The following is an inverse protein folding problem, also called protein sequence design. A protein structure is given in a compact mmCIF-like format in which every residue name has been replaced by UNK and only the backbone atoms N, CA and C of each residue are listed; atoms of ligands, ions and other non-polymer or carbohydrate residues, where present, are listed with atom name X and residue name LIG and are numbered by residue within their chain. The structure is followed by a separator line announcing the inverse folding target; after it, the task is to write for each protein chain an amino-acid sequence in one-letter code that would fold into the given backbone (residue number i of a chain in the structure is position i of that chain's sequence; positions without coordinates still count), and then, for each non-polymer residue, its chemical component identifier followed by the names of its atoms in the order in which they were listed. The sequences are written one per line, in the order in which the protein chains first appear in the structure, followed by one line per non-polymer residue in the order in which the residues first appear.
data_IF_235813155428
#
_entry.id   IF_235813155428
#
_cell.length_a   1.000
_cell.length_b   1.000
_cell.length_c   1.000
_cell.angle_alpha   90.00
_cell.angle_beta   90.00
_cell.angle_gamma   90.00
#
_symmetry.space_group_name_H-M   'P 1'
#
loop_
_entity.id
_entity.type
_entity.pdbx_description
1 polymer ?
#
# COMPACT_ATOMS: atom_id res chain seq x y z
N UNK A 1 9.24 -25.25 16.47
CA UNK A 1 9.53 -25.11 14.77
C UNK A 1 10.12 -24.42 14.49
N UNK A 2 10.58 -24.02 13.01
CA UNK A 2 11.11 -22.97 12.65
C UNK A 2 10.92 -22.21 11.30
N UNK A 3 10.80 -21.11 11.66
CA UNK A 3 10.08 -20.16 10.50
C UNK A 3 11.25 -20.13 9.70
N UNK A 4 11.44 -20.68 8.65
CA UNK A 4 12.88 -21.08 8.19
C UNK A 4 12.75 -19.50 6.80
N UNK A 5 11.71 -19.20 6.94
CA UNK A 5 11.86 -17.69 5.63
C UNK A 5 10.35 -16.81 6.71
N UNK A 6 10.77 -15.56 6.79
CA UNK A 6 9.75 -14.40 6.83
C UNK A 6 10.44 -13.29 6.41
N UNK A 7 9.50 -11.66 6.45
CA UNK A 7 9.47 -10.50 5.76
C UNK A 7 9.46 -10.71 4.10
N UNK A 8 10.82 -10.32 3.18
CA UNK A 8 10.25 -9.92 1.78
C UNK A 8 9.80 -8.38 1.91
N UNK A 9 10.17 -7.78 2.84
CA UNK A 9 9.89 -6.32 2.64
C UNK A 9 11.02 -5.33 1.62
N UNK A 10 10.40 -5.23 0.78
CA UNK A 10 11.30 -4.69 -0.64
C UNK A 10 11.27 -2.98 -0.61
N UNK A 11 12.38 -2.28 -0.61
CA UNK A 11 12.37 -0.96 -0.47
C UNK A 11 13.38 -0.53 -1.76
N UNK A 12 12.83 0.22 -2.33
CA UNK A 12 13.57 0.46 -3.66
C UNK A 12 14.41 1.70 -3.75
N UNK A 13 15.61 1.83 -3.42
CA UNK A 13 16.44 3.20 -2.94
C UNK A 13 17.03 2.86 -4.50
N UNK A 14 16.63 4.65 -5.16
CA UNK A 14 16.99 5.28 -6.58
C UNK A 14 18.89 5.03 -6.61
N UNK A 15 19.64 4.52 -7.77
CA UNK A 15 20.59 4.77 -7.75
C UNK A 15 21.85 4.16 -6.79
N UNK A 16 21.17 2.91 -6.48
CA UNK A 16 21.34 1.51 -5.59
C UNK A 16 21.04 0.53 -6.17
N UNK A 17 20.73 0.19 -7.08
CA UNK A 17 19.77 -0.93 -7.59
C UNK A 17 20.89 -1.57 -8.66
N UNK A 18 20.24 -2.76 -8.78
CA UNK A 18 21.17 -3.23 -9.80
C UNK A 18 20.49 -3.15 -11.03
N UNK A 19 18.95 -3.04 -11.44
CA UNK A 19 18.69 -2.96 -12.52
C UNK A 19 17.15 -2.30 -12.23
N UNK A 20 16.71 -1.35 -13.61
CA UNK A 20 15.74 -0.35 -13.64
C UNK A 20 14.38 -1.29 -12.66
N UNK A 21 14.30 -2.46 -13.03
CA UNK A 21 13.03 -3.32 -12.63
C UNK A 21 13.59 -4.05 -11.69
N UNK A 22 12.29 -3.95 -10.32
CA UNK A 22 12.69 -4.41 -9.13
C UNK A 22 11.75 -5.08 -8.44
N UNK A 23 11.66 -5.91 -7.71
CA UNK A 23 10.75 -6.51 -7.16
C UNK A 23 10.83 -6.58 -5.35
N UNK A 24 9.79 -7.17 -4.63
CA UNK A 24 9.82 -7.69 -3.52
C UNK A 24 8.45 -8.11 -3.03
N UNK A 25 8.86 -9.09 -1.95
CA UNK A 25 7.40 -9.55 -1.39
C UNK A 25 6.27 -8.83 -1.45
N UNK A 26 6.85 -7.91 -0.44
CA UNK A 26 5.99 -6.17 -0.26
C UNK A 26 6.66 -4.83 -0.27
N UNK A 27 5.83 -4.05 -0.92
CA UNK A 27 6.10 -2.71 -1.15
C UNK A 27 6.20 -1.79 -0.09
N UNK A 28 7.70 -1.17 0.43
CA UNK A 28 7.45 -0.46 1.65
C UNK A 28 7.35 0.71 0.53
N UNK A 29 7.09 1.96 0.91
CA UNK A 29 6.92 3.25 0.38
C UNK A 29 8.39 3.95 0.51
N UNK A 30 8.77 3.93 2.06
CA UNK A 30 10.07 5.00 2.69
C UNK A 30 10.45 3.63 3.44
N UNK A 31 11.69 4.13 4.29
CA UNK A 31 12.82 3.79 5.41
C UNK A 31 11.31 3.76 6.58
N UNK A 32 10.98 4.60 7.07
CA UNK A 32 9.77 4.64 8.39
C UNK A 32 8.98 3.59 7.99
N UNK A 33 8.08 2.91 6.90
CA UNK A 33 7.43 2.50 6.39
C UNK A 33 7.93 1.03 6.66
N UNK A 34 9.13 0.82 5.85
CA UNK A 34 9.88 -0.75 6.38
C UNK A 34 10.61 -0.76 7.37
N UNK A 35 10.59 -0.04 8.10
CA UNK A 35 11.39 0.07 9.82
C UNK A 35 10.36 -0.27 10.72
N UNK A 36 8.70 0.45 10.34
CA UNK A 36 7.85 -0.15 11.46
C UNK A 36 7.09 -1.43 10.97
N UNK A 37 7.37 -2.03 9.65
CA UNK A 37 6.72 -3.27 9.25
C UNK A 37 7.48 -4.47 9.91
N UNK A 38 8.63 -4.27 9.55
CA UNK A 38 9.93 -4.87 10.36
C UNK A 38 9.91 -5.10 12.00
N UNK A 39 9.68 -4.24 12.54
CA UNK A 39 9.08 -4.35 13.79
C UNK A 39 7.63 -5.05 13.97
N UNK A 40 6.52 -4.67 13.78
CA UNK A 40 5.52 -5.20 13.38
C UNK A 40 5.63 -6.78 13.51
N UNK A 41 6.25 -7.03 12.04
CA UNK A 41 6.64 -8.55 12.20
C UNK A 41 7.74 -9.28 13.17
N UNK A 42 8.43 -8.73 13.90
CA UNK A 42 9.32 -9.21 14.90
C UNK A 42 8.61 -9.46 16.27
N UNK A 43 7.33 -8.30 16.24
CA UNK A 43 6.74 -8.61 17.52
C UNK A 43 5.46 -9.70 17.57
N UNK A 44 5.47 -10.32 16.28
CA UNK A 44 4.35 -11.29 16.22
C UNK A 44 5.27 -12.58 15.82
N UNK A 45 6.74 -12.27 15.61
CA UNK A 45 7.60 -13.65 15.77
C UNK A 45 8.17 -13.87 17.53
N UNK A 46 8.37 -12.96 17.87
CA UNK A 46 8.40 -12.76 19.45
C UNK A 46 7.08 -13.42 20.25
N UNK A 47 6.21 -13.11 19.98
CA UNK A 47 4.48 -13.95 20.45
C UNK A 47 4.63 -15.64 20.33
N UNK A 48 5.11 -16.26 19.05
CA UNK A 48 4.85 -17.15 18.19
C UNK A 48 6.25 -17.56 18.91
N UNK A 49 7.27 -16.94 19.45
CA UNK A 49 8.39 -17.61 20.73
C UNK A 49 7.87 -18.35 21.46
N UNK A 50 6.38 -17.44 22.25
CA UNK A 50 6.13 -17.72 23.95
C UNK A 50 4.91 -18.25 23.45
N UNK A 51 4.38 -18.36 22.54
CA UNK A 51 3.22 -19.47 21.84
C UNK A 51 3.03 -19.61 20.06
N UNK A 52 3.28 -20.53 19.43
CA UNK A 52 3.04 -21.92 20.54
C UNK A 52 4.50 -22.53 20.80
N UNK A 53 5.72 -21.66 20.73
CA UNK A 53 6.99 -22.18 20.90
C UNK A 53 7.81 -22.40 20.14
N UNK A 54 7.98 -21.28 18.96
CA UNK A 54 8.71 -20.89 17.83
C UNK A 54 10.09 -20.66 18.11
N UNK A 55 11.27 -21.80 17.74
CA UNK A 55 12.59 -22.00 18.17
C UNK A 55 13.31 -21.21 17.65
N UNK A 56 13.12 -21.13 16.23
CA UNK A 56 13.86 -19.90 15.24
C UNK A 56 13.48 -19.78 14.16
N UNK A 57 13.87 -18.20 13.77
CA UNK A 57 12.90 -17.90 12.18
C UNK A 57 14.08 -16.65 11.93
N UNK A 58 14.14 -17.08 10.64
CA UNK A 58 15.48 -16.70 9.20
C UNK A 58 14.42 -15.45 8.71
N UNK A 59 15.52 -14.03 8.55
CA UNK A 59 14.74 -12.70 7.55
C UNK A 59 15.42 -12.83 6.60
N UNK A 60 14.63 -12.83 5.50
CA UNK A 60 15.04 -13.02 4.22
C UNK A 60 14.91 -10.72 3.58
N UNK A 61 15.74 -10.65 3.32
CA UNK A 61 17.49 -11.23 3.50
C UNK A 61 18.39 -10.08 3.85
N UNK A 62 19.26 -10.41 4.10
CA UNK A 62 20.99 -8.85 4.14
C UNK A 62 20.71 -7.88 3.63
N UNK A 63 21.12 -8.14 2.18
CA UNK A 63 21.42 -7.25 1.24
C UNK A 63 20.61 -7.36 -0.20
N UNK A 64 20.13 -6.47 -0.73
CA UNK A 64 19.93 -6.48 -2.15
C UNK A 64 20.24 -7.40 -2.93
N UNK A 65 19.76 -8.44 -4.09
CA UNK A 65 20.51 -9.42 -4.86
C UNK A 65 19.30 -9.15 -6.28
N UNK A 66 19.88 -8.72 -7.15
CA UNK A 66 19.76 -8.57 -8.30
C UNK A 66 18.58 -7.48 -8.35
N UNK A 67 17.45 -8.15 -8.86
CA UNK A 67 16.27 -7.48 -8.94
C UNK A 67 15.59 -7.33 -7.59
N UNK A 68 16.05 -8.69 -6.99
CA UNK A 68 15.06 -8.59 -5.32
C UNK A 68 15.77 -7.39 -4.45
N UNK A 69 14.45 -6.38 -3.96
CA UNK A 69 14.97 -5.05 -3.49
C UNK A 69 14.26 -5.02 -1.77
N UNK A 70 14.01 -6.45 -1.07
CA UNK A 70 13.98 -6.61 -0.10
C UNK A 70 14.65 -7.03 1.03
N UNK A 71 16.60 -6.73 0.48
CA UNK A 71 17.65 -6.29 2.01
C UNK A 71 17.35 -5.51 2.62
N UNK A 72 18.12 -5.64 3.46
CA UNK A 72 18.17 -4.53 4.90
C UNK A 72 19.35 -3.23 4.83
N UNK A 73 20.49 -4.29 3.24
CA UNK A 73 20.40 -2.79 2.69
C UNK A 73 20.78 -2.93 1.30
N UNK A 74 21.38 -2.11 0.47
CA UNK A 74 21.23 -2.02 -0.70
C UNK A 74 21.94 -2.75 -1.32
N UNK A 75 21.97 -3.17 -2.91
CA UNK A 75 22.91 -3.90 -3.96
C UNK A 75 24.49 -3.72 -3.41
N UNK A 76 24.50 -2.60 -3.50
CA UNK A 76 26.38 -1.92 -3.63
C UNK A 76 26.42 -2.13 -1.87
N UNK A 77 25.42 -2.75 -0.84
CA UNK A 77 26.07 -2.23 0.77
C UNK A 77 26.21 -0.83 1.29
N UNK A 78 25.79 -0.06 0.11
CA UNK A 78 26.36 1.23 0.56
C UNK A 78 25.57 2.31 1.67
N UNK A 79 24.33 1.30 1.85
CA UNK A 79 23.23 1.97 2.69
C UNK A 79 22.60 0.81 3.39
N UNK A 80 22.27 1.05 4.80
CA UNK A 80 21.07 0.51 5.22
C UNK A 80 20.17 1.21 5.26
N UNK A 81 18.91 0.24 4.99
CA UNK A 81 17.87 0.74 4.52
C UNK A 81 16.62 1.30 5.83
N UNK A 82 16.35 -0.20 6.94
CA UNK A 82 15.80 0.71 8.13
C UNK A 82 16.55 1.27 9.24
N UNK A 83 15.39 1.90 10.53
CA UNK A 83 16.29 2.61 11.39
C UNK A 83 17.22 1.01 11.98
N UNK A 84 18.52 0.95 12.09
CA UNK A 84 19.47 0.24 12.67
C UNK A 84 19.01 -0.11 13.76
N UNK A 85 19.04 1.29 14.97
CA UNK A 85 18.80 0.71 15.82
C UNK A 85 17.56 0.02 16.49
N UNK A 86 16.69 0.74 16.51
CA UNK A 86 14.71 -0.25 16.33
C UNK A 86 15.40 -1.49 15.84
N UNK A 87 15.96 -1.70 14.71
CA UNK A 87 15.43 -3.01 14.00
C UNK A 87 16.86 -4.45 15.04
N UNK A 88 17.66 -3.28 15.37
CA UNK A 88 18.37 -4.46 16.49
C UNK A 88 17.54 -4.19 17.99
N UNK A 89 17.09 -3.32 18.18
CA UNK A 89 16.27 -3.76 19.42
C UNK A 89 15.00 -4.67 18.91
N UNK A 90 14.10 -4.39 18.48
CA UNK A 90 13.33 -5.39 18.06
C UNK A 90 13.73 -7.11 17.74
N UNK A 91 15.37 -7.11 17.19
CA UNK A 91 15.41 -8.53 17.30
C UNK A 91 16.21 -8.65 18.69
N UNK A 92 16.35 -8.31 19.62
CA UNK A 92 16.42 -8.45 20.96
C UNK A 92 15.06 -8.70 21.62
N UNK A 93 14.45 -8.56 21.06
CA UNK A 93 12.71 -8.60 22.10
C UNK A 93 12.15 -7.13 22.35
N UNK A 94 12.91 -6.42 22.48
CA UNK A 94 12.61 -4.83 22.35
C UNK A 94 11.91 -4.42 21.81
N UNK A 95 10.55 -4.23 21.66
CA UNK A 95 9.29 -3.99 20.93
C UNK A 95 9.03 -2.72 21.04
N UNK A 96 9.59 -1.34 20.26
CA UNK A 96 9.68 -0.16 20.30
C UNK A 96 8.03 0.01 19.64
N UNK A 97 7.51 1.07 20.50
CA UNK A 97 6.27 1.23 19.53
C UNK A 97 6.55 2.39 18.36
N UNK A 98 5.83 2.12 17.45
CA UNK A 98 6.15 2.77 16.31
C UNK A 98 4.46 3.68 16.04
N UNK A 99 5.10 5.09 14.79
CA UNK A 99 4.03 5.26 14.52
C UNK A 99 3.18 5.22 13.65
N UNK A 100 1.61 4.65 14.02
CA UNK A 100 0.64 4.02 12.89
C UNK A 100 -0.22 4.92 12.43
N UNK A 101 0.23 4.78 11.09
CA UNK A 101 -1.00 5.42 9.69
C UNK A 101 -2.10 6.31 10.38
N UNK A 102 -2.59 7.34 10.41
CA UNK A 102 -3.53 7.58 10.32
C UNK A 102 -4.58 7.88 9.40
N UNK A 103 -5.72 7.07 9.45
CA UNK A 103 -6.24 6.96 8.40
C UNK A 103 -7.25 8.70 7.79
N UNK A 104 -7.30 8.57 6.61
CA UNK A 104 -7.65 10.52 6.59
C UNK A 104 -8.94 10.18 5.84
N UNK A 105 -8.91 8.83 4.46
CA UNK A 105 -9.78 7.93 3.78
C UNK A 105 -9.95 7.11 4.11
N UNK A 106 -11.38 6.58 4.70
CA UNK A 106 -11.22 4.86 4.82
C UNK A 106 -11.16 3.92 3.40
N UNK A 107 -10.69 3.02 3.45
CA UNK A 107 -10.99 1.79 2.45
C UNK A 107 -11.80 0.59 2.74
N UNK A 108 -11.74 -0.10 2.41
CA UNK A 108 -13.15 -1.46 2.87
C UNK A 108 -12.66 -2.11 4.01
N UNK A 109 -11.74 -1.93 4.71
CA UNK A 109 -11.65 -2.20 5.74
C UNK A 109 -12.37 -1.08 7.20
N UNK A 110 -12.91 -0.01 6.53
CA UNK A 110 -14.40 0.20 6.97
C UNK A 110 -15.65 -0.53 5.84
N UNK A 111 -16.53 -1.36 6.61
CA UNK A 111 -17.75 -1.36 5.74
C UNK A 111 -18.58 -0.54 5.47
N UNK A 112 -18.20 1.45 5.80
CA UNK A 112 -19.48 1.79 5.43
C UNK A 112 -18.93 3.00 4.48
N UNK A 113 -18.50 2.19 3.54
CA UNK A 113 -17.42 2.65 2.16
C UNK A 113 -17.93 2.18 1.29
N UNK A 114 -18.34 3.49 0.43
CA UNK A 114 -19.81 3.36 -1.44
C UNK A 114 -18.87 3.81 -2.50
N UNK A 115 -18.50 3.24 -2.96
CA UNK A 115 -18.18 3.75 -4.60
C UNK A 115 -19.60 3.77 -5.50
N UNK A 116 -19.39 4.74 -6.62
CA UNK A 116 -19.88 4.57 -7.96
C UNK A 116 -18.53 4.08 -8.86
N UNK A 117 -19.70 2.89 -10.04
CA UNK A 117 -19.14 2.18 -10.89
C UNK A 117 -19.51 1.64 -12.14
N UNK A 118 -18.56 1.75 -12.92
CA UNK A 118 -19.05 0.97 -14.27
C UNK A 118 -18.24 -0.25 -14.57
N UNK A 119 -18.45 -1.11 -15.32
CA UNK A 119 -17.24 -1.96 -15.77
C UNK A 119 -17.02 -1.94 -17.41
N UNK A 120 -18.36 -0.71 -17.66
CA UNK A 120 -18.25 0.20 -19.36
C UNK A 120 -17.37 0.98 -19.74
N UNK A 121 -16.55 1.24 -20.57
CA UNK A 121 -15.26 2.34 -20.54
C UNK A 121 -16.14 3.48 -20.77
N UNK A 122 -15.80 4.62 -19.51
CA UNK A 122 -16.35 6.33 -19.97
C UNK A 122 -15.99 7.13 -21.06
N UNK A 123 -16.18 8.31 -20.79
CA UNK A 123 -15.55 9.14 -21.84
C UNK A 123 -14.22 8.97 -21.12
N UNK A 124 -13.40 9.70 -22.11
CA UNK A 124 -11.87 9.87 -21.72
C UNK A 124 -11.56 11.20 -20.47
N UNK A 125 -12.76 11.40 -20.19
CA UNK A 125 -12.26 12.82 -19.03
C UNK A 125 -12.88 12.50 -17.90
N UNK A 126 -13.26 10.68 -17.51
CA UNK A 126 -14.45 10.42 -16.44
C UNK A 126 -13.47 10.39 -15.34
N UNK A 127 -11.83 10.94 -15.04
CA UNK A 127 -11.29 11.30 -14.07
C UNK A 127 -11.53 12.89 -13.46
N UNK A 128 -12.34 13.40 -14.31
CA UNK A 128 -11.85 14.65 -13.76
C UNK A 128 -13.42 14.95 -12.60
N UNK A 129 -12.93 16.31 -11.83
CA UNK A 129 -13.68 16.81 -10.66
C UNK A 129 -15.35 16.92 -10.96
N UNK A 130 -15.71 16.84 -12.31
CA UNK A 130 -17.09 17.64 -12.43
C UNK A 130 -17.72 16.59 -13.66
N UNK A 131 -16.84 15.33 -13.54
CA UNK A 131 -17.75 14.82 -14.34
C UNK A 131 -19.17 13.98 -13.58
N UNK A 132 -19.81 13.65 -14.33
CA UNK A 132 -21.36 13.17 -14.02
C UNK A 132 -21.05 11.53 -13.85
N UNK A 133 -21.04 10.84 -13.01
CA UNK A 133 -21.04 9.79 -12.40
C UNK A 133 -22.72 9.39 -12.17
N UNK A 134 -23.59 10.15 -12.02
CA UNK A 134 -24.93 9.70 -11.39
C UNK A 134 -25.89 8.49 -11.96
N UNK A 135 -25.12 8.39 -13.27
CA UNK A 135 -25.87 6.98 -14.24
C UNK A 135 -25.13 5.69 -13.77
N UNK A 136 -24.05 5.64 -13.13
CA UNK A 136 -22.84 4.79 -12.28
C UNK A 136 -23.66 4.02 -11.26
N UNK A 137 -23.35 2.32 -11.45
CA UNK A 137 -24.19 1.67 -10.19
C UNK A 137 -23.39 2.11 -8.77
N UNK A 138 -23.62 1.88 -7.73
CA UNK A 138 -23.50 1.86 -6.69
C UNK A 138 -22.77 0.39 -5.89
N UNK A 139 -21.88 0.73 -4.93
CA UNK A 139 -21.30 -0.68 -4.60
C UNK A 139 -20.44 -0.46 -3.14
N UNK A 140 -20.16 -1.24 -2.44
CA UNK A 140 -19.64 -1.07 -0.99
C UNK A 140 -18.40 -1.51 -1.89
N UNK A 141 -17.15 -0.70 -1.25
CA UNK A 141 -15.49 -0.76 -1.48
C UNK A 141 -15.27 -2.17 -0.87
N UNK A 142 -14.06 -2.23 -1.83
CA UNK A 142 -13.49 -4.04 -2.09
C UNK A 142 -14.04 -4.23 -3.67
N UNK A 143 -14.20 -3.96 -4.75
CA UNK A 143 -14.41 -4.52 -5.88
C UNK A 143 -13.56 -5.97 -6.15
N UNK A 144 -14.02 -7.14 -6.44
CA UNK A 144 -13.68 -8.20 -6.58
C UNK A 144 -14.38 -9.55 -6.64
N UNK A 145 -13.36 -10.42 -6.49
CA UNK A 145 -13.71 -11.94 -6.60
C UNK A 145 -13.06 -12.59 -5.31
N UNK A 146 -14.19 -13.45 -5.04
CA UNK A 146 -14.52 -14.17 -3.36
C UNK A 146 -12.87 -14.60 -3.27
N UNK A 147 -12.62 -15.53 -4.34
CA UNK A 147 -10.96 -16.39 -4.24
C UNK A 147 -9.90 -15.21 -4.00
N UNK A 148 -9.90 -14.33 -4.27
CA UNK A 148 -8.52 -13.26 -4.16
C UNK A 148 -8.02 -13.32 -2.92
N UNK A 149 -7.18 -13.60 -2.68
CA UNK A 149 -6.15 -13.88 -1.30
C UNK A 149 -5.98 -12.19 -0.97
N UNK A 150 -6.22 -12.24 0.43
CA UNK A 150 -6.54 -11.15 1.25
C UNK A 150 -7.16 -10.22 0.71
N UNK A 151 -8.27 -10.51 -0.05
CA UNK A 151 -9.61 -9.49 -0.88
C UNK A 151 -10.79 -9.74 0.54
N UNK A 152 -10.92 -8.13 0.74
CA UNK A 152 -12.54 -8.00 0.92
C UNK A 152 -13.76 -7.85 0.08
N UNK A 153 -13.84 -8.83 -0.64
CA UNK A 153 -14.79 -8.34 -2.03
C UNK A 153 -16.26 -8.36 -1.15
N UNK A 154 -16.39 -7.57 -1.41
CA UNK A 154 -18.08 -7.02 -1.00
C UNK A 154 -18.65 -6.59 -2.26
N UNK A 155 -18.19 -6.09 -3.52
CA UNK A 155 -19.09 -6.02 -4.58
C UNK A 155 -18.28 -6.56 -5.60
N UNK A 156 -18.99 -7.32 -6.00
CA UNK A 156 -18.57 -8.46 -7.22
C UNK A 156 -18.04 -7.46 -8.71
N UNK A 157 -16.74 -8.01 -8.74
CA UNK A 157 -16.18 -7.42 -10.12
C UNK A 157 -15.36 -8.71 -10.66
N UNK A 158 -15.62 -8.84 -11.98
CA UNK A 158 -15.24 -10.28 -12.72
C UNK A 158 -15.05 -9.99 -14.07
N UNK A 159 -14.77 -8.66 -14.30
CA UNK A 159 -14.78 -8.01 -16.14
C UNK A 159 -13.22 -7.99 -15.72
N UNK A 160 -12.74 -7.62 -17.18
CA UNK A 160 -12.00 -6.90 -17.44
C UNK A 160 -11.34 -5.65 -17.25
N UNK A 161 -12.46 -4.44 -16.97
CA UNK A 161 -12.04 -3.35 -16.36
C UNK A 161 -13.30 -2.94 -15.22
N UNK A 162 -12.78 -2.28 -14.70
CA UNK A 162 -13.45 -0.91 -13.81
C UNK A 162 -13.20 0.42 -13.61
N UNK A 163 -14.22 0.68 -13.26
CA UNK A 163 -13.77 2.51 -13.32
C UNK A 163 -14.92 2.42 -12.10
N UNK A 164 -14.18 3.39 -10.88
CA UNK A 164 -14.82 3.53 -9.49
C UNK A 164 -14.32 5.45 -9.46
N UNK A 165 -15.65 5.69 -8.96
CA UNK A 165 -15.69 7.22 -8.89
C UNK A 165 -16.15 7.55 -7.11
N UNK A 166 -15.42 8.19 -6.40
CA UNK A 166 -15.74 8.51 -5.34
C UNK A 166 -15.96 10.24 -4.67
N UNK A 167 -16.45 10.48 -4.48
CA UNK A 167 -16.28 11.97 -3.32
C UNK A 167 -16.12 11.61 -1.99
N UNK A 168 -15.09 12.58 -1.57
CA UNK A 168 -14.76 12.41 0.10
C UNK A 168 -14.66 13.93 0.62
N UNK A 169 -14.82 14.05 1.59
CA UNK A 169 -14.86 15.62 2.24
C UNK A 169 -13.54 15.35 3.07
N UNK A 170 -12.54 16.02 2.94
CA UNK A 170 -11.25 16.45 3.99
C UNK A 170 -11.03 17.43 4.90
N UNK A 171 -11.07 16.97 6.07
CA UNK A 171 -11.06 18.40 7.21
C UNK A 171 -10.06 19.52 6.57
N UNK A 172 -9.91 20.50 7.57
CA UNK A 172 -8.51 21.47 7.54
C UNK A 172 -7.69 20.65 8.43
N UNK A 173 -6.86 20.09 7.77
CA UNK A 173 -5.95 19.34 8.46
C UNK A 173 -4.88 19.16 7.31
N UNK A 174 -3.44 19.75 8.28
CA UNK A 174 -1.98 19.31 7.59
C UNK A 174 -2.12 17.91 7.95
N UNK A 175 -1.95 17.87 6.26
CA UNK A 175 -0.86 16.58 5.82
C UNK A 175 0.79 16.65 5.65
N UNK A 176 1.12 15.48 6.56
CA UNK A 176 2.74 15.63 6.38
C UNK A 176 3.00 14.33 5.61
N UNK A 177 2.86 13.03 5.82
CA UNK A 177 3.36 12.31 4.56
C UNK A 177 1.59 11.43 4.21
N UNK A 178 0.97 11.85 3.02
CA UNK A 178 -0.42 10.96 2.47
C UNK A 178 0.50 9.94 1.79
N UNK A 179 -0.20 8.87 1.71
CA UNK A 179 -0.39 7.91 1.53
C UNK A 179 -1.65 7.29 0.67
N UNK A 180 -1.46 6.22 -0.47
CA UNK A 180 -2.56 5.91 -0.69
C UNK A 180 -2.29 4.42 0.20
N UNK A 181 -3.62 3.53 0.49
CA UNK A 181 -4.31 2.59 1.24
C UNK A 181 -4.40 1.66 -0.14
N UNK A 182 -3.64 1.12 -0.45
CA UNK A 182 -4.28 0.30 -1.76
C UNK A 182 -3.80 -1.19 -1.60
N UNK A 183 -4.74 -2.05 -1.89
CA UNK A 183 -5.04 -3.43 -2.79
C UNK A 183 -5.58 -3.50 -4.04
N UNK A 184 -4.44 -3.98 -4.92
CA UNK A 184 -5.40 -4.20 -6.30
C UNK A 184 -4.43 -5.83 -6.89
N UNK A 185 -5.01 -5.87 -8.25
CA UNK A 185 -5.20 -7.07 -8.85
C UNK A 185 -5.75 -7.07 -9.93
N UNK A 186 -5.28 -6.52 -11.47
CA UNK A 186 -4.07 -6.15 -11.55
C UNK A 186 -3.50 -5.01 -11.41
N UNK A 187 -3.51 -3.99 -12.81
CA UNK A 187 -2.64 -2.23 -13.60
C UNK A 187 -3.47 -1.98 -13.05
N UNK A 188 -3.37 -0.70 -11.95
CA UNK A 188 -4.38 0.42 -11.28
C UNK A 188 -3.66 1.75 -11.76
N UNK A 189 -4.77 2.60 -11.99
CA UNK A 189 -4.23 4.19 -12.30
C UNK A 189 -5.53 5.46 -11.03
N UNK A 190 -5.04 5.46 -9.91
CA UNK A 190 -5.32 6.11 -9.14
C UNK A 190 -5.77 7.78 -9.58
N UNK A 191 -6.28 8.23 -9.14
CA UNK A 191 -6.34 9.76 -9.71
C UNK A 191 -7.04 10.76 -8.57
N UNK A 192 -6.46 11.95 -8.09
CA UNK A 192 -7.32 12.88 -7.21
C UNK A 192 -7.33 13.97 -7.75
N UNK A 193 -8.86 14.48 -8.13
CA UNK A 193 -9.09 15.76 -7.93
C UNK A 193 -8.68 15.99 -9.87
N UNK A 194 -8.93 14.55 -10.90
CA UNK A 194 -8.24 14.84 -12.32
C UNK A 194 -7.04 14.46 -12.43
N UNK A 195 -6.34 14.35 -11.37
CA UNK A 195 -4.28 14.90 -11.14
C UNK A 195 -3.89 13.19 -10.71
N UNK A 196 -3.09 12.39 -11.81
CA UNK A 196 -2.69 11.36 -11.48
C UNK A 196 -1.89 10.87 -10.24
N UNK A 197 -2.37 10.25 -9.28
CA UNK A 197 -1.57 10.11 -8.01
C UNK A 197 -1.13 9.14 -7.84
N UNK A 198 -1.17 7.61 -8.28
CA UNK A 198 -0.49 6.77 -8.64
C UNK A 198 -0.97 5.97 -10.31
N UNK A 199 0.55 5.14 -10.61
CA UNK A 199 0.29 4.04 -11.65
C UNK A 199 0.91 2.93 -10.81
N UNK A 200 0.09 1.55 -10.68
CA UNK A 200 0.75 0.85 -9.91
C UNK A 200 0.60 -0.18 -11.35
N UNK A 201 1.33 -1.46 -11.38
CA UNK A 201 1.38 -3.03 -11.89
C UNK A 201 1.69 -4.12 -11.33
N UNK A 202 0.60 -4.98 -12.13
CA UNK A 202 1.24 -6.52 -11.35
C UNK A 202 -0.01 -6.02 -10.44
N UNK A 203 0.02 -7.54 -8.75
CA UNK A 203 -0.70 -7.66 -8.00
C UNK A 203 -0.10 -7.32 -6.61
N UNK A 204 -0.64 -7.05 -5.48
CA UNK A 204 -0.43 -7.38 -4.18
C UNK A 204 -1.64 -8.21 -3.60
N UNK A 205 -0.76 -8.97 -2.23
CA UNK A 205 -2.21 -10.18 -2.18
C UNK A 205 -3.07 -9.39 -0.46
N UNK A 206 -2.39 -8.21 -0.15
CA UNK A 206 -2.38 -7.31 0.78
C UNK A 206 -3.44 -5.70 1.06
N UNK A 207 -3.54 -5.56 1.42
CA UNK A 207 -3.48 -3.51 1.61
C UNK A 207 -2.36 -2.96 2.00
N UNK A 208 -1.01 -2.12 1.06
CA UNK A 208 -0.33 -1.53 1.39
C UNK A 208 -0.16 0.05 1.03
N UNK A 209 1.02 0.64 1.37
CA UNK A 209 1.16 1.68 1.37
C UNK A 209 1.84 2.32 0.22
N UNK A 210 1.30 2.96 -0.38
CA UNK A 210 1.83 3.37 -2.00
C UNK A 210 1.91 4.78 -2.25
N UNK A 211 3.16 5.44 -2.21
CA UNK A 211 3.03 6.42 -2.76
C UNK A 211 2.52 7.39 -3.72
N UNK A 212 2.35 8.91 -2.98
CA UNK A 212 1.86 9.45 -4.25
C UNK A 212 3.05 9.89 -5.18
N UNK A 213 2.47 10.54 -6.12
CA UNK A 213 3.01 11.57 -7.18
C UNK A 213 2.84 12.75 -6.37
N UNK A 214 3.87 13.67 -7.14
CA UNK A 214 4.13 15.30 -5.82
C UNK A 214 2.71 16.17 -6.44
N UNK A 215 2.47 15.59 -7.50
CA UNK A 215 1.25 16.32 -8.22
C UNK A 215 0.15 15.81 -7.55
N UNK A 216 0.19 14.62 -7.41
CA UNK A 216 -1.22 13.89 -6.58
C UNK A 216 -1.45 14.19 -5.22
N UNK A 217 -0.19 14.41 -4.45
CA UNK A 217 -0.71 14.83 -3.37
C UNK A 217 -0.95 16.41 -3.07
N UNK A 218 -0.51 17.42 -4.33
CA UNK A 218 -0.89 18.69 -3.76
C UNK A 218 -2.21 19.13 -4.53
N UNK A 219 -2.80 17.96 -5.00
CA UNK A 219 -4.08 17.98 -5.24
C UNK A 219 -5.09 17.89 -4.59
N UNK A 220 -4.74 17.42 -3.06
CA UNK A 220 -5.69 17.18 -1.89
C UNK A 220 -5.88 18.35 -1.06
N UNK A 221 -6.91 18.75 -0.92
CA UNK A 221 -7.66 20.48 -0.42
C UNK A 221 -8.63 19.86 0.40
N UNK A 222 -8.89 20.91 1.71
CA UNK A 222 -9.79 21.38 2.40
C UNK A 222 -11.25 21.10 1.97
N UNK A 223 -12.29 20.26 2.35
CA UNK A 223 -13.54 20.34 1.70
C UNK A 223 -13.13 18.74 0.70
N UNK A 224 -14.45 19.23 -0.71
CA UNK A 224 -15.04 18.20 -1.16
C UNK A 224 -13.72 17.80 -2.08
N UNK A 225 -13.17 16.95 -2.08
CA UNK A 225 -12.37 15.77 -3.38
C UNK A 225 -12.78 14.59 -4.12
N UNK A 226 -12.73 14.53 -5.29
CA UNK A 226 -13.10 13.28 -5.73
C UNK A 226 -11.50 12.22 -6.01
N UNK A 227 -12.05 11.04 -5.87
CA UNK A 227 -11.13 9.91 -6.31
C UNK A 227 -11.68 9.19 -7.63
N UNK A 228 -11.23 8.81 -8.86
CA UNK A 228 -11.24 8.28 -9.30
C UNK A 228 -10.35 7.28 -10.19
N UNK A 229 -10.65 5.75 -10.01
CA UNK A 229 -9.79 4.62 -10.19
C UNK A 229 -10.39 3.83 -11.57
N UNK A 230 -9.04 3.15 -11.95
CA UNK A 230 -9.06 2.48 -13.38
C UNK A 230 -8.06 1.16 -12.80
N UNK A 231 -8.60 0.03 -12.85
CA UNK A 231 -8.56 -0.99 -12.82
C UNK A 231 -8.51 -1.75 -13.95
N UNK A 232 -7.32 -2.28 -14.51
CA UNK A 232 -7.18 -3.31 -15.52
C UNK A 232 -6.92 -4.83 -15.18
N UNK A 233 -7.35 -5.78 -15.55
CA UNK A 233 -7.56 -7.35 -15.18
C UNK A 233 -7.10 -8.30 -16.16
N UNK A 234 -6.00 -8.84 -16.48
CA UNK A 234 -5.84 -9.32 -17.88
C UNK A 234 -5.86 -10.95 -17.22
N UNK A 235 -5.61 -11.91 -15.76
CA UNK A 235 -5.78 -13.22 -15.52
C UNK A 235 -5.68 -13.22 -13.98
N UNK A 236 -6.17 -14.22 -13.43
CA UNK A 236 -6.22 -15.01 -12.43
C UNK A 236 -6.82 -14.11 -11.19
N UNK A 237 -6.74 -13.77 -9.99
CA UNK A 237 -7.62 -13.16 -9.14
C UNK A 237 -8.14 -12.15 -9.52
N UNK A 238 -8.86 -10.85 -8.10
CA UNK A 238 -8.98 -9.40 -9.56
C UNK A 238 -9.54 -9.14 -8.20
N UNK A 239 -8.96 -7.73 -7.72
CA UNK A 239 -9.74 -6.95 -6.56
C UNK A 239 -9.04 -5.41 -6.83
N UNK A 240 -9.59 -4.45 -6.44
CA UNK A 240 -9.23 -3.06 -6.32
C UNK A 240 -9.93 -2.38 -5.20
N UNK A 241 -9.41 -2.02 -4.17
CA UNK A 241 -9.39 -0.65 -3.42
C UNK A 241 -9.00 0.29 -2.74
N UNK A 242 -9.13 1.70 -2.56
CA UNK A 242 -8.19 2.39 -1.93
C UNK A 242 -8.69 3.28 -0.79
N UNK A 243 -7.90 3.76 -0.72
CA UNK A 243 -8.11 4.32 1.09
C UNK A 243 -7.10 5.79 0.82
N UNK A 244 -7.01 6.50 2.01
CA UNK A 244 -5.54 7.53 2.26
C UNK A 244 -5.04 7.11 3.63
N UNK A 245 -3.95 7.24 3.83
CA UNK A 245 -3.27 7.67 5.28
C UNK A 245 -2.12 8.67 5.41
N UNK A 246 -2.33 8.76 6.64
CA UNK A 246 -1.02 10.17 6.84
C UNK A 246 -0.42 9.51 7.97
N UNK A 247 1.04 8.67 7.33
CA UNK A 247 1.75 8.55 8.44
C UNK A 247 3.20 9.18 8.77
N UNK A 248 3.38 10.05 9.48
CA UNK A 248 4.02 11.01 9.69
C UNK A 248 5.49 10.26 10.27
N UNK A 249 6.57 10.82 10.01
CA UNK A 249 8.11 10.32 10.68
C UNK A 249 7.70 10.06 12.06
N UNK A 250 8.48 8.92 12.94
CA UNK A 250 8.79 8.74 14.12
C UNK A 250 10.40 10.06 14.25
N UNK A 251 9.42 11.05 14.88
CA UNK A 251 10.19 12.60 15.40
C UNK A 251 11.37 11.91 15.36
N UNK A 252 12.61 12.16 14.90
CA UNK A 252 14.04 12.12 14.69
C UNK A 252 14.61 12.83 15.58
N UNK A 253 14.93 12.58 16.60
CA UNK A 253 16.06 13.62 17.54
C UNK A 253 17.13 14.00 16.18
N UNK A 254 17.21 15.38 16.15
CA UNK A 254 18.43 15.54 15.33
C UNK A 254 19.20 15.83 16.61
#
# INVERSE_FOLDING_TARGET
AVLGEFGGLGLRVEGHVWAKESWGYRGMADKESLTRRYVELLSKVWGLKDSPGLSAAVYTQTTDVETECNGLMTYDRALVKPDAEKVAAANRGKIEAMPQPRVIVPCALDDRVFWRYTFTKPSDDWFKPNFDDSSWKEGRAGFGTKDTPGASARTEWNTSDIWLRRVFELGDVKLIAPRLMLHHDEDAEIYINGVLAARVKGHITDYEEVEMTAEGRAALKPGKNVFAVHCHQTKGGQYIDVGIVDTPEASGKR
#
